data_IF_009887791896
#
_entry.id   IF_009887791896
#
_cell.length_a   1.000
_cell.length_b   1.000
_cell.length_c   1.000
_cell.angle_alpha   90.00
_cell.angle_beta   90.00
_cell.angle_gamma   90.00
#
_symmetry.space_group_name_H-M   'P 1'
#
loop_
_entity.id
_entity.type
_entity.pdbx_description
1 polymer ?
#
# COMPACT_ATOMS: atom_id res chain seq x y z
N UNK A 1 59.98 -35.37 -6.52
CA UNK A 1 61.11 -34.10 -6.66
C UNK A 1 60.77 -32.70 -7.83
N UNK A 2 61.46 -31.52 -7.15
CA UNK A 2 60.92 -30.77 -6.18
C UNK A 2 59.88 -29.59 -7.33
N UNK A 3 58.69 -28.44 -7.32
CA UNK A 3 58.86 -27.26 -6.00
C UNK A 3 59.44 -26.44 -6.21
N UNK A 4 58.81 -25.62 -6.98
CA UNK A 4 59.08 -23.73 -6.24
C UNK A 4 57.87 -23.27 -7.52
N UNK A 5 56.76 -22.85 -6.55
CA UNK A 5 56.54 -21.67 -5.48
C UNK A 5 56.83 -20.12 -6.63
N UNK A 6 56.00 -19.16 -6.49
CA UNK A 6 56.01 -18.01 -5.70
C UNK A 6 54.64 -17.28 -6.91
N UNK A 7 53.79 -17.55 -6.16
CA UNK A 7 53.37 -15.85 -4.96
C UNK A 7 52.64 -15.18 -5.45
N UNK A 8 51.22 -14.86 -5.31
CA UNK A 8 50.84 -13.84 -5.85
C UNK A 8 49.00 -13.53 -5.54
N UNK A 9 48.95 -13.60 -4.32
CA UNK A 9 47.89 -12.61 -3.28
C UNK A 9 46.56 -12.65 -3.56
N UNK A 10 45.53 -13.31 -2.84
CA UNK A 10 44.19 -12.77 -2.15
C UNK A 10 43.51 -12.05 -2.72
N UNK A 11 42.07 -12.43 -2.78
CA UNK A 11 40.81 -11.44 -2.74
C UNK A 11 40.01 -10.82 -3.42
N UNK A 12 38.56 -11.38 -3.58
CA UNK A 12 37.87 -10.20 -4.55
C UNK A 12 36.71 -11.23 -4.15
N UNK A 13 35.84 -11.68 -3.39
CA UNK A 13 34.73 -11.23 -2.90
C UNK A 13 33.27 -11.84 -3.38
N UNK A 14 32.87 -12.88 -2.83
CA UNK A 14 31.33 -13.01 -2.76
C UNK A 14 30.76 -11.76 -2.14
N UNK A 15 29.11 -11.40 -3.36
CA UNK A 15 28.47 -11.31 -3.20
C UNK A 15 27.58 -10.27 -3.83
N UNK A 16 26.22 -10.92 -3.80
CA UNK A 16 25.05 -10.00 -4.52
C UNK A 16 24.70 -11.52 -5.93
N UNK A 17 24.23 -12.63 -5.79
CA UNK A 17 22.61 -13.08 -6.11
C UNK A 17 22.20 -12.40 -5.29
N UNK A 18 21.04 -11.06 -6.05
CA UNK A 18 19.77 -10.86 -5.75
C UNK A 18 19.50 -9.82 -6.35
N UNK A 19 19.33 -9.72 -8.39
CA UNK A 19 19.04 -9.49 -9.49
C UNK A 19 18.21 -10.35 -9.74
N UNK A 20 16.91 -10.35 -8.62
CA UNK A 20 15.48 -10.98 -9.40
C UNK A 20 14.69 -9.73 -10.32
N UNK A 21 15.25 -9.38 -10.91
CA UNK A 21 14.27 -8.36 -12.43
C UNK A 21 12.30 -8.67 -11.60
N UNK A 22 12.09 -7.45 -10.63
CA UNK A 22 11.20 -7.23 -11.07
C UNK A 22 10.97 -6.40 -12.60
N UNK A 23 9.69 -7.25 -13.46
CA UNK A 23 9.64 -6.43 -14.38
C UNK A 23 8.83 -5.24 -13.90
N UNK A 24 9.89 -4.45 -14.17
CA UNK A 24 8.92 -2.55 -14.31
C UNK A 24 8.43 -2.93 -14.99
N UNK A 25 6.86 -3.61 -14.59
CA UNK A 25 5.26 -3.41 -15.57
C UNK A 25 5.42 -1.69 -16.03
N UNK A 26 6.04 -1.75 -16.66
CA UNK A 26 5.30 -0.48 -17.50
C UNK A 26 3.84 -0.90 -17.82
N UNK A 27 3.53 -0.32 -16.93
CA UNK A 27 2.00 -0.44 -16.54
C UNK A 27 0.91 0.71 -17.74
N UNK A 28 1.40 0.39 -19.11
CA UNK A 28 0.54 0.33 -20.33
C UNK A 28 -1.01 0.14 -19.61
N UNK A 29 -1.52 1.63 -19.33
CA UNK A 29 -3.12 1.69 -18.60
C UNK A 29 -3.40 0.49 -19.59
N UNK A 30 -4.20 -1.06 -19.44
CA UNK A 30 -4.96 -1.55 -20.43
C UNK A 30 -6.18 -0.48 -21.09
N UNK A 31 -6.30 -0.85 -22.20
CA UNK A 31 -7.56 0.30 -22.63
C UNK A 31 -8.49 0.28 -21.91
N UNK A 32 -8.93 1.69 -22.02
CA UNK A 32 -10.31 1.82 -20.62
C UNK A 32 -11.32 0.89 -20.88
N UNK A 33 -11.71 0.76 -22.27
CA UNK A 33 -12.55 -0.38 -22.14
C UNK A 33 -12.47 -1.25 -21.62
N UNK A 34 -11.00 -2.68 -21.66
CA UNK A 34 -10.32 -3.50 -21.22
C UNK A 34 -10.59 -4.15 -19.71
N UNK A 35 -10.08 -3.10 -19.28
CA UNK A 35 -9.85 -3.28 -17.38
C UNK A 35 -11.75 -2.88 -16.78
N UNK A 36 -12.30 -1.67 -17.36
CA UNK A 36 -13.65 -1.92 -17.50
C UNK A 36 -14.26 -3.12 -17.53
N UNK A 37 -14.37 -4.05 -18.72
CA UNK A 37 -14.70 -4.91 -18.56
C UNK A 37 -14.25 -6.30 -17.54
N UNK A 38 -13.34 -6.26 -17.03
CA UNK A 38 -12.62 -7.12 -16.07
C UNK A 38 -13.19 -7.19 -15.05
N UNK A 39 -13.36 -5.80 -14.66
CA UNK A 39 -13.90 -5.34 -13.03
C UNK A 39 -15.58 -5.78 -13.37
N UNK A 40 -16.26 -5.44 -14.24
CA UNK A 40 -17.72 -6.09 -14.34
C UNK A 40 -17.77 -7.60 -14.65
N UNK A 41 -16.54 -8.61 -15.06
CA UNK A 41 -16.85 -9.46 -14.51
C UNK A 41 -16.59 -9.91 -13.19
N UNK A 42 -15.40 -10.12 -12.87
CA UNK A 42 -15.33 -9.71 -11.49
C UNK A 42 -16.60 -9.20 -10.42
N UNK A 43 -17.40 -8.59 -10.62
CA UNK A 43 -18.51 -8.18 -9.99
C UNK A 43 -19.83 -8.82 -10.59
N UNK A 44 -19.51 -9.92 -11.76
CA UNK A 44 -20.81 -10.56 -12.16
C UNK A 44 -21.78 -10.04 -13.10
N UNK A 45 -21.43 -8.80 -13.36
CA UNK A 45 -22.07 -7.63 -14.36
C UNK A 45 -22.10 -7.87 -15.95
N UNK A 46 -22.77 -7.45 -16.82
CA UNK A 46 -22.76 -7.67 -18.25
C UNK A 46 -21.20 -6.59 -18.88
N UNK A 47 -20.12 -7.19 -19.23
CA UNK A 47 -19.06 -6.79 -19.58
C UNK A 47 -19.30 -5.14 -20.78
N UNK A 48 -20.18 -5.37 -21.65
CA UNK A 48 -20.70 -4.25 -22.75
C UNK A 48 -20.84 -3.18 -21.91
N UNK A 49 -21.39 -3.00 -20.35
CA UNK A 49 -21.59 -2.24 -19.74
C UNK A 49 -20.66 -1.14 -19.75
N UNK A 50 -19.09 -1.35 -19.95
CA UNK A 50 -17.96 -0.72 -20.10
C UNK A 50 -17.56 0.44 -21.04
N UNK A 51 -18.87 0.20 -22.22
CA UNK A 51 -18.32 1.14 -23.48
C UNK A 51 -19.72 2.66 -22.28
N UNK A 52 -20.50 2.33 -21.48
CA UNK A 52 -21.05 3.78 -20.47
C UNK A 52 -19.85 4.50 -19.41
N UNK A 53 -19.05 3.59 -19.82
CA UNK A 53 -17.94 4.35 -18.52
C UNK A 53 -17.70 5.94 -18.98
N UNK A 54 -17.27 6.74 -17.85
CA UNK A 54 -16.55 8.17 -17.81
C UNK A 54 -15.89 8.38 -17.42
N UNK A 55 -15.00 8.47 -17.51
CA UNK A 55 -13.54 9.15 -16.82
C UNK A 55 -13.70 10.90 -16.48
N UNK A 56 -13.71 10.74 -15.20
CA UNK A 56 -13.86 11.96 -14.59
C UNK A 56 -12.47 12.44 -13.27
N UNK A 57 -11.93 13.64 -13.22
CA UNK A 57 -11.15 13.46 -11.75
C UNK A 57 -9.74 12.47 -11.61
N UNK A 58 -9.74 11.93 -12.89
CA UNK A 58 -8.07 10.92 -12.90
C UNK A 58 -8.54 9.48 -12.91
N UNK A 59 -10.71 9.17 -12.55
CA UNK A 59 -11.08 7.97 -12.65
C UNK A 59 -11.70 7.39 -13.59
N UNK A 60 -11.87 5.96 -13.93
CA UNK A 60 -12.84 5.83 -15.09
C UNK A 60 -13.63 5.11 -14.48
N UNK A 61 -15.31 5.81 -14.28
CA UNK A 61 -16.54 5.43 -13.49
C UNK A 61 -17.41 4.64 -14.26
N UNK A 62 -18.45 3.55 -13.91
CA UNK A 62 -19.30 3.44 -14.29
C UNK A 62 -20.22 3.11 -13.27
N UNK A 63 -21.58 4.31 -13.67
CA UNK A 63 -22.75 4.12 -12.50
C UNK A 63 -24.21 3.84 -13.15
N UNK A 64 -24.22 2.74 -12.60
CA UNK A 64 -25.92 1.70 -12.85
C UNK A 64 -26.61 2.31 -11.84
N UNK A 65 -27.87 1.74 -11.97
CA UNK A 65 -28.71 1.65 -10.74
C UNK A 65 -28.32 0.19 -9.91
N UNK A 66 -28.01 -0.35 -10.81
CA UNK A 66 -27.55 -1.52 -9.83
C UNK A 66 -26.24 -1.83 -9.38
N UNK A 67 -25.13 -0.87 -9.79
CA UNK A 67 -24.00 -0.91 -9.02
C UNK A 67 -22.85 0.65 -9.33
N UNK A 68 -22.55 0.95 -8.70
CA UNK A 68 -21.24 2.12 -9.44
C UNK A 68 -19.87 0.70 -9.33
N UNK A 69 -18.95 0.95 -10.23
CA UNK A 69 -17.60 0.72 -10.41
C UNK A 69 -16.67 1.78 -10.73
N UNK A 70 -15.77 1.84 -10.24
CA UNK A 70 -14.27 3.01 -10.76
C UNK A 70 -12.96 2.50 -10.27
N UNK A 71 -12.17 2.30 -11.11
CA UNK A 71 -10.37 2.25 -10.91
C UNK A 71 -9.91 3.74 -11.50
N UNK A 72 -8.97 3.49 -11.09
CA UNK A 72 -7.85 4.92 -11.25
C UNK A 72 -7.09 4.80 -12.82
N UNK A 73 -7.33 6.27 -13.56
CA UNK A 73 -7.45 6.21 -15.02
C UNK A 73 -6.08 6.16 -15.47
N UNK A 74 -4.69 6.65 -14.90
CA UNK A 74 -3.71 6.35 -14.91
C UNK A 74 -2.97 5.03 -14.36
N UNK A 75 -3.31 4.42 -13.39
CA UNK A 75 -2.59 3.20 -12.49
C UNK A 75 -3.27 1.72 -13.31
N UNK A 76 -4.80 1.94 -13.53
CA UNK A 76 -5.16 0.60 -13.51
C UNK A 76 -6.01 0.45 -12.33
N UNK A 77 -5.67 0.47 -11.13
CA UNK A 77 -6.06 -0.04 -9.90
C UNK A 77 -7.35 0.44 -9.64
N UNK A 78 -7.29 -0.80 -9.18
CA UNK A 78 -9.25 -0.94 -8.54
C UNK A 78 -9.43 0.15 -7.59
N UNK A 79 -10.34 0.77 -7.76
CA UNK A 79 -10.96 2.30 -6.59
C UNK A 79 -11.94 1.74 -5.75
N UNK A 80 -13.07 1.68 -6.41
CA UNK A 80 -14.33 1.16 -5.77
C UNK A 80 -15.10 0.51 -6.43
N UNK A 81 -16.13 -0.21 -5.85
CA UNK A 81 -17.32 -1.11 -5.80
C UNK A 81 -18.45 -0.22 -4.80
N UNK A 82 -19.32 -0.45 -5.14
CA UNK A 82 -20.92 -0.81 -4.41
C UNK A 82 -21.89 -1.26 -5.40
N UNK A 83 -22.64 -2.28 -4.38
CA UNK A 83 -23.74 -1.93 -5.19
C UNK A 83 -25.21 -1.18 -4.88
N UNK A 84 -25.83 -1.17 -6.11
CA UNK A 84 -27.00 0.07 -6.14
C UNK A 84 -28.08 -0.53 -4.88
N UNK A 85 -29.26 0.56 -4.66
CA UNK A 85 -30.51 0.07 -4.25
C UNK A 85 -31.04 -1.09 -4.56
N UNK A 86 -31.18 -1.53 -6.17
CA UNK A 86 -32.14 -2.21 -6.50
C UNK A 86 -31.59 -3.31 -5.86
N UNK A 87 -30.35 -4.06 -5.31
CA UNK A 87 -30.09 -5.20 -5.08
C UNK A 87 -30.79 -5.36 -3.89
N UNK A 88 -30.97 -4.29 -2.89
CA UNK A 88 -31.50 -4.59 -1.97
C UNK A 88 -32.71 -4.81 -1.47
N UNK A 89 -33.16 -4.35 -2.61
CA UNK A 89 -34.78 -4.31 -2.24
C UNK A 89 -35.28 -5.64 -2.97
N UNK A 90 -34.17 -5.88 -4.10
CA UNK A 90 -34.33 -7.86 -4.49
C UNK A 90 -33.69 -8.77 -3.61
N UNK A 91 -33.07 -8.34 -2.85
CA UNK A 91 -32.71 -9.34 -1.73
C UNK A 91 -32.50 -9.19 -0.26
N UNK A 92 -33.91 -8.56 -0.02
CA UNK A 92 -34.20 -8.37 1.29
C UNK A 92 -33.82 -9.15 2.43
N UNK A 93 -33.13 -8.41 3.39
CA UNK A 93 -32.52 -9.27 4.68
C UNK A 93 -33.56 -9.89 5.13
N UNK A 94 -33.56 -11.27 5.39
CA UNK A 94 -34.52 -11.89 6.29
C UNK A 94 -33.86 -12.26 7.44
N UNK A 95 -34.07 -12.22 8.55
CA UNK A 95 -33.57 -12.95 9.84
C UNK A 95 -33.50 -14.34 9.96
N UNK A 96 -34.49 -14.92 9.29
CA UNK A 96 -35.09 -16.17 9.67
C UNK A 96 -33.92 -17.35 8.78
N UNK A 97 -33.70 -16.40 7.44
CA UNK A 97 -33.11 -17.42 6.60
C UNK A 97 -31.44 -17.28 6.84
N UNK A 98 -31.26 -18.74 6.61
CA UNK A 98 -29.71 -19.15 6.62
C UNK A 98 -28.52 -18.11 6.02
N UNK A 99 -27.46 -18.07 7.02
CA UNK A 99 -26.73 -17.33 6.09
C UNK A 99 -25.22 -18.24 5.18
N UNK A 100 -24.86 -17.77 4.35
CA UNK A 100 -24.15 -18.16 3.43
C UNK A 100 -22.69 -18.31 3.94
N UNK A 101 -22.45 -17.25 4.70
CA UNK A 101 -21.03 -16.91 4.95
C UNK A 101 -21.20 -17.15 6.81
N UNK A 102 -20.73 -18.11 7.53
CA UNK A 102 -21.51 -18.73 8.76
C UNK A 102 -20.12 -18.14 9.81
N UNK A 103 -18.89 -17.94 9.47
CA UNK A 103 -17.46 -18.35 10.05
C UNK A 103 -17.10 -16.47 9.74
N UNK A 104 -15.79 -16.07 10.63
CA UNK A 104 -14.89 -15.19 9.88
C UNK A 104 -13.93 -15.63 8.90
N UNK A 105 -13.45 -16.32 9.11
CA UNK A 105 -12.61 -17.20 7.80
C UNK A 105 -13.16 -17.54 7.06
N UNK A 106 -14.21 -17.74 6.37
CA UNK A 106 -14.96 -18.00 5.39
C UNK A 106 -15.04 -16.33 4.56
N UNK A 107 -15.59 -15.47 5.74
CA UNK A 107 -15.40 -13.88 5.26
C UNK A 107 -14.51 -13.64 4.91
N UNK A 108 -13.04 -13.88 5.65
CA UNK A 108 -11.73 -13.36 5.21
C UNK A 108 -11.81 -13.86 3.97
N UNK A 109 -11.95 -15.14 4.22
CA UNK A 109 -12.07 -15.17 2.21
C UNK A 109 -12.53 -15.23 1.32
N UNK A 110 -13.55 -14.86 1.21
CA UNK A 110 -14.67 -14.26 0.41
C UNK A 110 -13.65 -12.69 0.07
N UNK A 111 -13.51 -12.32 0.86
CA UNK A 111 -12.95 -10.98 0.73
C UNK A 111 -11.45 -10.76 -0.35
N UNK A 112 -10.74 -11.78 0.17
CA UNK A 112 -9.38 -12.27 -0.52
C UNK A 112 -9.83 -12.42 -1.78
N UNK A 113 -10.68 -13.33 -2.23
CA UNK A 113 -11.05 -14.41 -3.16
C UNK A 113 -11.46 -12.80 -4.52
N UNK A 114 -12.85 -11.87 -4.08
CA UNK A 114 -13.15 -10.46 -4.08
C UNK A 114 -11.45 -10.04 -4.97
N UNK A 115 -10.98 -9.53 -3.54
CA UNK A 115 -9.83 -8.72 -3.88
C UNK A 115 -8.60 -8.95 -5.23
N UNK A 116 -8.50 -10.34 -5.09
CA UNK A 116 -7.57 -11.41 -6.07
C UNK A 116 -8.63 -10.39 -7.86
N UNK A 117 -10.00 -11.11 -7.49
CA UNK A 117 -10.70 -11.16 -8.65
C UNK A 117 -10.58 -9.40 -9.45
N UNK A 118 -10.63 -8.14 -8.58
CA UNK A 118 -10.56 -6.88 -8.77
C UNK A 118 -9.11 -6.88 -9.26
N UNK A 119 -8.09 -7.35 -9.24
CA UNK A 119 -6.69 -7.35 -9.40
C UNK A 119 -5.95 -6.44 -8.20
N UNK A 120 -6.29 -6.45 -6.80
CA UNK A 120 -5.35 -6.63 -5.83
C UNK A 120 -4.84 -8.04 -5.52
N UNK A 121 -3.13 -7.73 -5.61
CA UNK A 121 -2.26 -9.16 -5.09
C UNK A 121 -2.54 -9.32 -3.79
N UNK A 122 -2.61 -10.45 -3.11
CA UNK A 122 -3.14 -10.84 -2.19
C UNK A 122 -2.13 -12.01 -1.31
N UNK A 123 -1.26 -12.00 -2.14
CA UNK A 123 -0.35 -13.08 -0.98
C UNK A 123 0.40 -12.26 0.03
N UNK A 124 0.21 -11.19 0.30
CA UNK A 124 0.96 -9.63 1.54
C UNK A 124 -0.71 -9.28 2.02
N UNK A 125 -1.80 -9.37 1.74
CA UNK A 125 -2.96 -8.82 2.30
C UNK A 125 -3.22 -9.25 3.95
N UNK A 126 -3.45 -8.02 4.32
CA UNK A 126 -3.56 -8.17 5.84
C UNK A 126 -4.66 -7.62 5.91
N UNK A 127 -5.85 -8.14 7.26
CA UNK A 127 -6.58 -7.64 7.74
C UNK A 127 -6.40 -7.13 9.08
N UNK A 128 -6.19 -5.76 9.48
CA UNK A 128 -6.03 -5.11 10.34
C UNK A 128 -7.28 -4.64 11.32
N UNK A 129 -8.24 -4.46 10.84
CA UNK A 129 -9.42 -4.76 11.25
C UNK A 129 -10.49 -5.42 10.65
N UNK A 130 -10.81 -6.09 11.52
CA UNK A 130 -12.32 -7.33 11.06
C UNK A 130 -13.06 -7.06 12.36
N UNK A 131 -14.79 -6.93 11.84
CA UNK A 131 -15.92 -6.99 12.69
C UNK A 131 -16.91 -7.55 11.92
N UNK A 132 -18.17 -8.29 12.45
CA UNK A 132 -19.16 -8.39 12.24
C UNK A 132 -19.96 -7.44 12.67
N UNK A 133 -20.52 -6.86 11.93
CA UNK A 133 -21.43 -5.52 12.12
C UNK A 133 -23.06 -6.31 12.02
N UNK A 134 -24.07 -6.26 13.17
CA UNK A 134 -25.74 -6.38 13.03
C UNK A 134 -26.16 -5.94 12.59
N UNK A 135 -27.29 -6.03 12.01
CA UNK A 135 -28.27 -5.67 11.78
C UNK A 135 -28.55 -3.70 12.01
N UNK A 136 -28.86 -3.38 12.54
CA UNK A 136 -29.10 -1.78 13.09
C UNK A 136 -27.72 -0.85 12.52
N UNK A 137 -26.78 -1.27 13.15
CA UNK A 137 -25.74 -0.76 13.25
C UNK A 137 -24.95 -0.94 11.60
N UNK A 138 -25.89 -1.65 10.60
CA UNK A 138 -25.28 -1.97 9.12
C UNK A 138 -25.54 -0.45 8.49
N UNK A 139 -26.69 -0.04 9.03
CA UNK A 139 -27.55 0.81 8.11
C UNK A 139 -26.63 1.97 7.40
N UNK A 140 -25.38 2.52 8.21
CA UNK A 140 -24.57 3.63 7.51
C UNK A 140 -23.78 2.73 6.49
N UNK A 141 -23.62 1.40 5.70
CA UNK A 141 -23.00 1.05 5.44
C UNK A 141 -24.01 0.52 3.85
N UNK A 142 -25.38 -0.07 4.14
CA UNK A 142 -26.23 -1.11 3.40
C UNK A 142 -27.25 0.23 2.93
N UNK A 143 -26.91 1.28 2.65
CA UNK A 143 -28.32 1.89 1.98
C UNK A 143 -29.39 2.27 2.42
N UNK A 144 -29.09 2.27 4.42
CA UNK A 144 -30.55 1.76 5.28
C UNK A 144 -31.09 0.46 5.02
N UNK A 145 -30.72 -0.33 4.64
CA UNK A 145 -31.43 -1.91 4.89
C UNK A 145 -31.02 -2.62 5.86
N UNK A 146 -31.05 -3.16 6.61
CA UNK A 146 -30.57 -4.05 8.11
C UNK A 146 -29.91 -5.22 7.42
N UNK A 147 -28.93 -5.33 7.92
CA UNK A 147 -27.98 -6.60 7.24
C UNK A 147 -27.12 -7.33 8.31
N UNK A 148 -26.59 -8.25 8.02
CA UNK A 148 -25.68 -8.88 9.02
C UNK A 148 -24.50 -9.03 8.19
N UNK A 149 -23.46 -7.91 7.96
CA UNK A 149 -22.28 -7.78 7.42
C UNK A 149 -21.45 -7.83 8.21
N UNK A 150 -19.84 -9.09 6.81
CA UNK A 150 -18.85 -8.70 7.80
C UNK A 150 -17.85 -7.18 7.05
N UNK A 151 -16.95 -6.40 7.91
CA UNK A 151 -16.51 -5.68 7.56
C UNK A 151 -15.16 -5.43 8.06
N UNK A 152 -14.16 -5.44 6.93
CA UNK A 152 -12.49 -5.54 6.97
C UNK A 152 -11.89 -4.23 6.14
N UNK A 153 -11.01 -3.44 7.01
CA UNK A 153 -10.23 -3.05 6.49
C UNK A 153 -8.72 -3.47 6.62
N UNK A 154 -7.99 -3.58 5.29
CA UNK A 154 -7.03 -4.29 5.09
C UNK A 154 -5.83 -3.26 5.17
N UNK A 155 -4.95 -4.00 4.11
CA UNK A 155 -3.58 -3.16 3.41
C UNK A 155 -2.78 -4.36 2.85
N UNK A 156 -2.26 -3.76 1.69
CA UNK A 156 -1.57 -4.97 0.62
C UNK A 156 -0.46 -4.32 1.10
N UNK A 157 0.76 -5.64 1.47
CA UNK A 157 1.89 -5.33 1.84
C UNK A 157 3.20 -5.46 0.27
N UNK A 158 4.23 -4.72 0.69
CA UNK A 158 5.02 -5.18 -0.52
C UNK A 158 5.84 -6.37 0.21
N UNK A 159 6.61 -7.31 -0.57
CA UNK A 159 7.64 -8.31 0.00
C UNK A 159 8.90 -7.39 -0.24
N UNK A 160 8.35 -6.14 -1.11
CA UNK A 160 10.20 -5.48 -0.69
C UNK A 160 10.12 -4.46 0.41
N UNK A 161 10.97 -4.56 1.43
CA UNK A 161 11.37 -4.10 2.73
C UNK A 161 11.45 -2.30 2.89
N UNK A 162 11.18 -2.14 1.39
CA UNK A 162 11.48 -0.79 1.22
C UNK A 162 10.17 0.28 1.08
N UNK A 163 8.86 -0.56 0.60
CA UNK A 163 7.60 -0.43 0.60
C UNK A 163 7.22 -0.52 2.37
N UNK A 164 6.93 1.11 3.22
CA UNK A 164 6.42 1.15 4.38
C UNK A 164 4.87 0.78 4.31
N UNK A 165 4.42 0.70 5.71
CA UNK A 165 3.14 0.65 6.16
C UNK A 165 2.46 2.34 4.81
N UNK A 166 2.70 3.35 5.07
CA UNK A 166 2.34 4.63 4.68
C UNK A 166 2.60 4.16 3.38
N UNK A 167 3.26 3.70 2.67
CA UNK A 167 3.08 3.18 1.44
C UNK A 167 2.42 1.77 0.85
N UNK A 168 1.79 1.74 1.56
CA UNK A 168 1.21 0.47 1.66
C UNK A 168 -0.20 0.59 1.09
N UNK A 169 -0.96 0.01 0.17
CA UNK A 169 -2.28 0.27 -0.42
C UNK A 169 -3.28 -0.12 0.32
N UNK A 170 -4.37 0.65 1.18
CA UNK A 170 -5.22 0.48 2.16
C UNK A 170 -6.62 0.51 1.45
N UNK A 171 -7.35 -0.67 2.21
CA UNK A 171 -8.61 -0.27 1.84
C UNK A 171 -9.66 -1.10 2.70
N UNK A 172 -10.83 -1.10 2.06
CA UNK A 172 -12.12 -1.60 2.97
C UNK A 172 -13.04 -2.46 2.27
N UNK A 173 -13.32 -3.76 2.54
CA UNK A 173 -14.14 -4.64 1.72
C UNK A 173 -15.20 -4.88 3.19
N UNK A 174 -16.71 -4.82 2.65
CA UNK A 174 -18.16 -5.41 2.88
C UNK A 174 -18.65 -6.59 2.25
N UNK A 175 -18.91 -7.19 3.11
CA UNK A 175 -19.68 -8.76 2.49
C UNK A 175 -20.85 -8.76 3.60
N UNK A 176 -21.55 -9.26 2.87
CA UNK A 176 -23.40 -10.07 2.93
C UNK A 176 -23.35 -11.18 3.47
N UNK A 177 -23.58 -11.34 5.12
CA UNK A 177 -23.31 -12.56 5.80
C UNK A 177 -24.65 -13.50 4.84
N UNK A 178 -25.29 -13.05 4.61
CA UNK A 178 -26.95 -14.05 3.99
C UNK A 178 -26.62 -14.20 2.85
N UNK A 179 -26.27 -13.25 1.60
CA UNK A 179 -26.17 -13.55 0.74
C UNK A 179 -24.57 -14.43 0.33
N UNK A 180 -23.42 -14.01 0.66
CA UNK A 180 -22.01 -13.62 0.41
C UNK A 180 -21.55 -12.80 -0.36
N UNK A 181 -22.24 -12.29 -0.58
CA UNK A 181 -21.90 -11.25 -2.04
C UNK A 181 -20.98 -9.82 -1.19
N UNK A 182 -19.97 -9.60 -1.98
CA UNK A 182 -19.63 -8.31 -1.76
C UNK A 182 -20.64 -7.20 -1.77
N UNK A 183 -20.74 -6.26 -0.88
CA UNK A 183 -21.64 -5.17 -0.85
C UNK A 183 -20.68 -3.68 -1.45
N UNK A 184 -19.75 -3.78 -0.85
CA UNK A 184 -19.01 -2.37 -1.21
C UNK A 184 -17.88 -3.25 -0.86
N UNK A 185 -16.36 -2.74 -2.04
CA UNK A 185 -15.38 -2.30 -2.15
C UNK A 185 -14.70 -1.20 -2.40
N UNK A 186 -13.84 -0.95 -1.45
CA UNK A 186 -12.77 0.15 -1.33
C UNK A 186 -11.37 0.00 -1.30
N UNK A 187 -10.38 0.72 -2.17
CA UNK A 187 -9.05 0.80 -2.12
C UNK A 187 -8.24 2.14 -2.65
N UNK A 188 -7.59 2.80 -1.99
CA UNK A 188 -6.86 3.93 -2.26
C UNK A 188 -5.84 3.39 -2.93
N UNK A 189 -5.85 3.96 -4.71
CA UNK A 189 -4.63 3.88 -5.68
C UNK A 189 -3.57 4.47 -5.34
N UNK A 190 -2.71 3.59 -5.38
CA UNK A 190 -1.38 4.05 -5.14
C UNK A 190 0.08 4.69 -6.00
N UNK A 191 0.46 5.58 -6.40
CA UNK A 191 1.39 5.75 -7.85
C UNK A 191 2.21 4.84 -7.41
N UNK A 192 3.10 4.49 -8.96
CA UNK A 192 3.62 3.22 -8.62
C UNK A 192 5.38 3.85 -8.00
N UNK A 193 6.41 2.23 -7.54
CA UNK A 193 7.32 3.37 -6.91
C UNK A 193 8.53 4.25 -8.40
N UNK A 194 9.22 5.40 -7.70
CA UNK A 194 10.08 5.75 -8.71
C UNK A 194 11.13 5.06 -8.87
N UNK A 195 12.21 5.11 -10.15
CA UNK A 195 13.43 4.63 -10.14
C UNK A 195 13.64 4.68 -8.69
N UNK A 196 14.77 3.15 -8.36
CA UNK A 196 15.33 3.47 -7.57
C UNK A 196 16.65 4.01 -7.72
N UNK A 197 17.42 2.94 -8.64
CA UNK A 197 18.60 3.44 -8.72
C UNK A 197 18.57 5.12 -9.64
N UNK A 198 19.53 5.84 -9.68
CA UNK A 198 21.26 5.71 -9.02
C UNK A 198 20.56 6.32 -7.64
N UNK A 199 21.76 5.96 -6.84
CA UNK A 199 21.26 6.61 -5.28
C UNK A 199 22.36 7.25 -4.53
N UNK A 200 22.23 7.60 -3.80
CA UNK A 200 23.78 7.97 -2.68
C UNK A 200 24.15 7.42 -1.83
N UNK A 201 25.54 6.42 -2.22
CA UNK A 201 25.89 5.72 -1.49
C UNK A 201 25.70 5.95 0.48
N UNK A 202 25.74 4.79 1.43
CA UNK A 202 25.23 4.91 2.36
C UNK A 202 26.38 6.01 3.63
N UNK A 203 27.19 6.10 2.81
CA UNK A 203 28.45 6.54 3.73
C UNK A 203 28.25 7.81 3.55
N UNK A 204 28.07 8.75 2.04
CA UNK A 204 27.84 9.88 2.11
C UNK A 204 26.19 10.31 2.66
N UNK A 205 24.93 9.67 2.71
CA UNK A 205 24.07 10.02 3.46
C UNK A 205 24.71 10.36 4.65
N UNK A 206 25.28 9.30 5.53
CA UNK A 206 25.84 9.73 6.66
C UNK A 206 26.52 10.97 7.14
N UNK A 207 27.53 11.21 6.10
CA UNK A 207 27.88 12.46 6.31
C UNK A 207 26.95 13.57 6.29
N UNK A 208 26.11 13.87 5.75
CA UNK A 208 25.20 14.36 5.57
C UNK A 208 24.43 14.63 6.97
N UNK A 209 24.22 13.66 7.73
CA UNK A 209 23.19 13.50 8.77
C UNK A 209 24.10 14.21 10.15
N UNK A 210 25.93 13.68 9.87
CA UNK A 210 26.51 13.89 10.69
C UNK A 210 26.62 15.92 10.91
N UNK A 211 26.32 15.89 9.50
CA UNK A 211 26.59 17.70 9.28
C UNK A 211 25.22 18.42 10.01
N UNK A 212 24.16 17.45 9.56
CA UNK A 212 22.93 18.60 10.22
C UNK A 212 22.55 18.25 11.88
N UNK A 213 22.76 16.99 11.95
CA UNK A 213 22.95 16.88 13.71
C UNK A 213 23.91 17.84 14.41
N UNK A 214 25.20 18.21 13.97
CA UNK A 214 25.86 19.25 14.32
C UNK A 214 26.05 20.49 14.49
N UNK A 215 24.92 20.85 13.14
CA UNK A 215 24.25 22.30 13.40
C UNK A 215 23.49 22.46 14.63
N UNK A 216 22.40 21.65 15.58
CA UNK A 216 21.67 21.45 16.15
C UNK A 216 22.77 21.06 17.15
N UNK A 217 24.07 21.43 17.41
CA UNK A 217 25.13 21.08 18.26
C UNK A 217 24.82 19.40 18.99
N UNK A 218 24.07 18.40 18.06
CA UNK A 218 24.33 17.01 18.31
C UNK A 218 25.76 16.58 17.90
N UNK A 219 26.61 15.98 18.25
CA UNK A 219 27.38 14.92 17.75
C UNK A 219 27.00 13.68 18.26
N UNK A 220 27.11 13.12 16.76
CA UNK A 220 26.61 11.18 16.66
C UNK A 220 28.04 10.59 15.87
N UNK A 221 28.66 9.90 16.04
CA UNK A 221 29.83 9.17 15.52
C UNK A 221 28.61 7.99 14.61
N UNK A 222 29.93 8.09 13.24
CA UNK A 222 29.01 7.65 12.17
C UNK A 222 28.69 5.83 11.95
N UNK A 223 29.60 5.22 12.87
CA UNK A 223 29.15 3.97 13.44
C UNK A 223 27.94 3.86 14.26
N UNK A 224 27.55 4.78 14.78
CA UNK A 224 26.02 4.91 15.47
C UNK A 224 25.02 5.21 14.82
N UNK A 225 25.38 5.45 13.52
CA UNK A 225 24.16 5.83 12.33
C UNK A 225 23.41 4.89 11.85
N UNK A 226 22.17 4.58 11.74
CA UNK A 226 21.49 3.13 11.15
C UNK A 226 20.78 3.84 10.20
N UNK A 227 20.54 3.24 9.03
CA UNK A 227 19.93 3.55 7.46
C UNK A 227 19.27 2.56 7.65
N UNK A 228 17.85 3.33 6.95
CA UNK A 228 16.93 1.95 5.90
C UNK A 228 16.44 2.71 4.73
N UNK A 229 16.57 2.19 4.11
CA UNK A 229 16.07 2.34 2.69
C UNK A 229 14.50 2.10 2.79
N UNK A 230 13.72 3.42 1.93
CA UNK A 230 12.30 3.31 2.24
C UNK A 230 11.92 3.98 0.65
N UNK A 231 10.74 4.07 0.71
CA UNK A 231 9.83 4.84 -0.12
C UNK A 231 8.81 5.53 0.70
N UNK A 232 8.94 6.78 0.03
CA UNK A 232 7.86 7.66 0.72
C UNK A 232 7.19 8.05 -0.42
N UNK A 233 5.30 8.32 0.00
CA UNK A 233 4.44 8.97 -1.01
C UNK A 233 4.48 10.63 -0.47
N UNK A 234 4.88 10.93 -1.53
CA UNK A 234 4.68 13.04 -1.11
C UNK A 234 3.19 13.31 -1.94
N UNK A 235 2.46 12.68 -1.51
CA UNK A 235 1.19 13.38 -1.95
C UNK A 235 1.04 14.33 -0.80
N UNK A 236 0.50 15.68 -0.76
CA UNK A 236 -0.41 16.16 0.43
C UNK A 236 -1.90 16.10 0.32
N UNK A 237 -2.21 16.56 1.67
CA UNK A 237 -4.17 15.81 2.02
C UNK A 237 -4.71 15.72 1.04
N UNK A 238 -4.69 16.53 -0.29
CA UNK A 238 -6.04 16.79 -0.91
C UNK A 238 -5.39 16.39 -2.39
N UNK A 239 -3.89 16.17 -2.72
CA UNK A 239 -3.47 15.97 -4.10
C UNK A 239 -4.01 14.13 -4.20
N UNK A 240 -4.15 14.11 -5.34
CA UNK A 240 -4.61 12.71 -5.77
C UNK A 240 -3.55 11.89 -6.73
N UNK A 241 -3.40 10.78 -6.35
CA UNK A 241 -2.86 10.27 -7.84
C UNK A 241 -2.91 11.19 -8.92
N UNK A 242 -1.68 11.08 -9.51
CA UNK A 242 -2.08 11.64 -11.21
C UNK A 242 -0.40 10.83 -11.91
N UNK A 243 -0.23 11.10 -13.32
CA UNK A 243 0.71 10.52 -14.31
C UNK A 243 1.40 10.87 -13.54
N UNK A 244 2.57 12.12 -13.17
CA UNK A 244 3.29 12.11 -12.52
C UNK A 244 3.41 12.02 -11.15
N UNK A 245 2.98 11.25 -10.29
CA UNK A 245 2.98 10.95 -8.84
C UNK A 245 3.70 9.85 -9.19
N UNK A 246 4.52 9.55 -8.45
CA UNK A 246 5.70 8.15 -8.02
C UNK A 246 5.79 8.19 -6.49
N UNK A 247 6.41 7.48 -5.71
CA UNK A 247 6.93 7.29 -4.60
C UNK A 247 8.12 7.58 -4.71
N UNK A 248 8.58 8.35 -4.05
CA UNK A 248 9.96 8.87 -4.00
C UNK A 248 11.34 7.89 -3.25
N UNK A 249 12.39 7.48 -3.46
CA UNK A 249 13.12 6.62 -3.09
C UNK A 249 14.11 8.34 -1.68
N UNK A 250 13.47 7.15 -0.84
CA UNK A 250 14.32 8.03 0.80
C UNK A 250 15.48 7.04 1.88
N UNK A 251 15.99 7.55 2.16
CA UNK A 251 16.56 6.80 3.55
C UNK A 251 15.72 7.48 4.66
N UNK A 252 15.57 6.52 5.45
CA UNK A 252 15.62 7.17 7.19
C UNK A 252 16.07 6.53 7.46
N UNK A 253 17.11 7.74 8.58
CA UNK A 253 18.08 7.63 9.18
C UNK A 253 18.40 7.65 11.05
N UNK A 254 18.88 7.11 11.78
CA UNK A 254 18.32 7.36 12.90
C UNK A 254 19.74 7.24 13.53
N UNK A 255 20.56 8.14 14.37
CA UNK A 255 21.58 8.35 15.11
C UNK A 255 21.42 8.32 16.71
N UNK A 256 22.19 8.29 17.75
CA UNK A 256 21.94 7.80 18.83
C UNK A 256 23.31 8.98 19.23
N UNK A 257 23.57 9.31 20.28
CA UNK A 257 24.78 10.26 20.88
C UNK A 257 24.63 9.85 22.89
N UNK A 258 24.96 8.92 23.40
CA UNK A 258 24.97 8.75 24.56
C UNK A 258 25.51 9.55 25.44
N UNK A 259 26.35 10.24 25.11
CA UNK A 259 26.92 11.33 25.80
C UNK A 259 26.33 12.57 26.11
N UNK A 260 25.34 12.75 25.22
CA UNK A 260 24.56 14.20 25.04
C UNK A 260 23.04 13.41 25.66
N UNK A 261 23.05 11.94 25.25
CA UNK A 261 21.47 11.27 26.13
C UNK A 261 20.40 11.67 24.35
N UNK A 262 20.79 11.90 23.83
CA UNK A 262 20.38 12.46 22.46
C UNK A 262 20.10 11.07 21.29
N UNK A 263 18.78 11.53 20.64
CA UNK A 263 18.41 10.73 19.27
C UNK A 263 17.85 11.46 18.51
N UNK A 264 18.16 11.27 17.28
CA UNK A 264 18.04 12.18 16.33
C UNK A 264 17.85 11.21 15.01
N UNK A 265 16.49 11.84 14.32
CA UNK A 265 16.29 11.18 13.19
C UNK A 265 16.37 11.92 12.21
N UNK A 266 16.35 11.78 10.92
CA UNK A 266 16.54 12.15 9.82
C UNK A 266 15.96 11.34 8.29
N UNK A 267 15.25 11.73 7.22
CA UNK A 267 14.33 11.53 5.57
C UNK A 267 15.34 12.13 4.83
N UNK A 268 16.09 11.61 4.35
CA UNK A 268 17.13 12.03 3.05
C UNK A 268 16.52 11.74 1.92
N UNK A 269 16.45 12.86 0.96
CA UNK A 269 16.33 11.82 -0.18
C UNK A 269 16.95 10.85 -1.05
N UNK A 270 17.14 9.89 -1.44
CA UNK A 270 18.09 9.10 -1.63
C UNK A 270 19.16 9.29 -2.84
N UNK A 271 18.35 10.09 -3.93
CA UNK A 271 19.03 10.73 -4.96
C UNK A 271 19.85 11.91 -4.91
N UNK A 272 18.73 12.99 -4.23
CA UNK A 272 19.71 14.09 -4.07
C UNK A 272 20.63 14.67 -2.91
N UNK A 273 20.64 13.33 -1.77
CA UNK A 273 20.65 14.06 -0.66
C UNK A 273 20.25 15.30 0.36
N UNK A 274 19.58 15.66 0.15
CA UNK A 274 18.42 16.59 0.46
C UNK A 274 17.50 16.00 1.64
N UNK A 275 18.06 16.71 2.69
CA UNK A 275 16.94 16.49 3.79
C UNK A 275 15.76 17.20 3.76
N UNK A 276 14.41 15.83 3.71
CA UNK A 276 13.43 16.24 3.75
C UNK A 276 12.56 16.23 5.10
N UNK A 277 12.92 16.15 5.95
CA UNK A 277 12.22 15.80 7.83
C UNK A 277 13.79 15.85 8.25
N UNK A 278 14.41 16.57 9.72
CA UNK A 278 14.84 15.83 10.81
C UNK A 278 14.67 16.28 12.06
N UNK A 279 15.31 15.73 13.23
CA UNK A 279 14.69 16.18 14.83
C UNK A 279 15.73 15.38 15.20
N UNK A 280 16.13 16.32 16.50
CA UNK A 280 16.76 15.74 17.85
C UNK A 280 16.11 15.96 19.28
N UNK A 281 15.99 14.60 19.95
CA UNK A 281 15.42 14.97 20.88
C UNK A 281 16.36 13.92 21.91
N UNK A 282 15.56 14.28 23.92
CA UNK A 282 16.50 13.15 24.41
C UNK A 282 15.91 11.99 24.65
N UNK A 283 17.06 11.06 24.71
CA UNK A 283 16.37 9.85 24.85
C UNK A 283 15.29 9.14 25.55
N UNK A 284 15.05 10.25 26.63
CA UNK A 284 14.26 9.96 27.51
C UNK A 284 13.06 10.28 27.47
N UNK A 285 12.64 11.06 26.20
CA UNK A 285 11.68 11.81 25.49
C UNK A 285 10.77 10.71 24.40
N UNK A 286 12.14 10.10 24.08
CA UNK A 286 11.33 8.85 22.90
C UNK A 286 9.92 8.44 23.31
N UNK A 287 8.52 9.08 23.28
CA UNK A 287 7.22 8.36 22.67
C UNK A 287 7.50 8.05 21.23
N UNK A 288 8.03 6.48 21.50
CA UNK A 288 8.28 5.78 20.12
C UNK A 288 6.57 5.89 19.57
N UNK A 289 6.30 6.60 18.46
CA UNK A 289 5.36 6.56 17.64
C UNK A 289 5.42 5.39 17.34
N UNK A 290 4.63 4.81 17.77
CA UNK A 290 4.04 3.14 17.29
C UNK A 290 3.25 3.09 15.83
N UNK A 291 4.36 2.62 14.95
CA UNK A 291 3.79 2.63 13.51
C UNK A 291 2.57 1.96 13.66
N UNK A 292 1.37 2.27 13.39
CA UNK A 292 0.23 1.57 12.57
C UNK A 292 -0.25 2.63 11.51
#
# INVERSE_FOLDING_TARGET
MPLAVLAGSSLVLVIRHYVREYPLLLNIPPNRGSRMRELLLANSMSPSLAQQSVERNHFVRLDTPEATISYHAFTGQFESFSLGQSFYQDQPYRQDQPHAIRSDSEAKQVMLDYLKSVGVPTQHVFFWRFNLVESRDSYHYTNNYPRRVFSGNFTELNPDPRFRLNTARMGHVLVDAQTGKVLQARATPMPPPGPWDPILPEDKVKEICINLWRSERVTIQKERIKLYASYKLDLKSDDRVSRFSRLTPVFIVHGTSYEQEMWCSARIDARTGQAQTYSCSRTNQIHVPHGA
#
